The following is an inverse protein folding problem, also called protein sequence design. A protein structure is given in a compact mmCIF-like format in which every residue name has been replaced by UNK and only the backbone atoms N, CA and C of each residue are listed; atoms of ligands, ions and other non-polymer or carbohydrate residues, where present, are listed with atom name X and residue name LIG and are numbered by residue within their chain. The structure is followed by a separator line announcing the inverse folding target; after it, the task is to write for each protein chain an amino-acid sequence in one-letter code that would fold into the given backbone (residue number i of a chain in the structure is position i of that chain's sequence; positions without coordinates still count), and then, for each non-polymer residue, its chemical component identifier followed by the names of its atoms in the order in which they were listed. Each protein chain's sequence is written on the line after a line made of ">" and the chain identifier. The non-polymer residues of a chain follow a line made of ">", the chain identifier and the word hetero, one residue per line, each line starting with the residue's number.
data_IF_369927762866
#
_entry.id   IF_369927762866
#
_cell.length_a   1.000
_cell.length_b   1.000
_cell.length_c   1.000
_cell.angle_alpha   90.00
_cell.angle_beta   90.00
_cell.angle_gamma   90.00
#
_symmetry.space_group_name_H-M   'P 1'
#
loop_
_entity.id
_entity.type
_entity.pdbx_description
1 polymer ?
#
# COMPACT_ATOMS: atom_id res chain seq x y z
N UNK A 1 -35.23 -6.65 -1.05
CA UNK A 1 -34.64 -6.21 0.72
C UNK A 1 -34.09 -4.99 0.37
N UNK A 2 -33.47 -4.63 -0.70
CA UNK A 2 -32.39 -3.16 -0.43
C UNK A 2 -33.02 -2.08 -0.25
N UNK A 3 -34.21 -2.94 -1.70
CA UNK A 3 -35.38 -1.31 -2.12
C UNK A 3 -36.16 -0.98 -0.07
N UNK A 4 -36.85 -2.46 -0.33
CA UNK A 4 -37.24 -1.95 1.22
C UNK A 4 -36.12 -1.56 2.37
N UNK A 5 -35.03 -1.32 2.12
CA UNK A 5 -34.19 -0.46 3.25
C UNK A 5 -33.90 1.07 2.63
N UNK A 6 -34.30 1.17 1.37
CA UNK A 6 -34.09 2.54 0.61
C UNK A 6 -32.64 2.53 0.45
N UNK A 7 -31.76 1.33 0.10
CA UNK A 7 -30.55 2.08 -0.27
C UNK A 7 -30.14 2.54 -1.79
N UNK A 8 -30.10 3.75 -1.68
CA UNK A 8 -29.48 4.16 -3.01
C UNK A 8 -29.36 3.55 -4.26
N UNK A 9 -27.73 3.33 -3.96
CA UNK A 9 -26.94 2.40 -4.58
C UNK A 9 -26.23 0.93 -4.10
N UNK A 10 -25.87 -0.22 -4.35
CA UNK A 10 -25.30 -1.23 -4.05
C UNK A 10 -24.49 -1.62 -5.26
N UNK A 11 -23.30 -2.39 -5.13
CA UNK A 11 -22.39 -3.12 -6.14
C UNK A 11 -22.53 -4.10 -5.98
N UNK A 12 -22.52 -5.24 -6.96
CA UNK A 12 -21.68 -6.74 -7.07
C UNK A 12 -20.74 -6.49 -8.02
N UNK A 13 -19.58 -7.42 -7.04
CA UNK A 13 -18.18 -7.46 -7.74
C UNK A 13 -18.52 -9.00 -7.60
N UNK A 14 -18.04 -9.63 -9.07
CA UNK A 14 -17.63 -10.83 -9.42
C UNK A 14 -15.90 -10.71 -9.90
N UNK A 15 -14.94 -11.21 -8.91
CA UNK A 15 -13.71 -11.20 -9.53
C UNK A 15 -13.59 -12.22 -10.56
N UNK A 16 -14.03 -13.25 -10.20
CA UNK A 16 -13.57 -14.39 -11.16
C UNK A 16 -14.55 -14.08 -12.56
N UNK A 17 -16.10 -13.72 -12.63
CA UNK A 17 -16.47 -13.26 -13.36
C UNK A 17 -17.67 -14.56 -14.09
N UNK A 18 -17.62 -15.55 -13.33
CA UNK A 18 -18.24 -16.72 -13.44
C UNK A 18 -19.67 -16.97 -13.10
N UNK A 19 -20.09 -15.80 -12.75
CA UNK A 19 -21.47 -15.79 -11.52
C UNK A 19 -22.42 -14.78 -11.92
N UNK A 20 -21.65 -13.60 -12.56
CA UNK A 20 -22.07 -12.33 -12.79
C UNK A 20 -22.21 -11.95 -14.59
N UNK A 21 -22.99 -11.41 -15.21
CA UNK A 21 -22.94 -10.81 -16.48
C UNK A 21 -21.87 -9.91 -16.75
N UNK A 22 -21.59 -9.51 -15.39
CA UNK A 22 -20.09 -8.22 -15.51
C UNK A 22 -19.96 -8.33 -14.50
N UNK A 23 -18.00 -8.04 -14.47
CA UNK A 23 -17.58 -8.60 -13.20
C UNK A 23 -17.78 -7.33 -11.89
N UNK A 24 -18.10 -6.24 -12.67
CA UNK A 24 -18.79 -5.28 -11.60
C UNK A 24 -20.06 -4.29 -12.03
N UNK A 25 -20.84 -3.86 -11.41
CA UNK A 25 -22.24 -3.77 -11.63
C UNK A 25 -22.65 -2.87 -10.15
N UNK A 26 -22.83 -2.16 -11.07
CA UNK A 26 -23.74 -0.76 -9.82
C UNK A 26 -24.89 -0.93 -10.15
N UNK A 27 -26.01 -1.16 -9.05
CA UNK A 27 -27.29 -1.19 -8.97
C UNK A 27 -27.57 -0.14 -8.52
N UNK A 28 -28.57 0.65 -9.31
CA UNK A 28 -29.08 2.20 -8.69
C UNK A 28 -30.64 2.40 -8.47
N UNK A 29 -31.11 2.48 -7.00
CA UNK A 29 -32.69 2.45 -7.33
C UNK A 29 -33.15 3.95 -7.92
N UNK A 30 -34.43 3.28 -8.69
CA UNK A 30 -35.38 3.97 -9.23
C UNK A 30 -36.24 4.64 -8.49
N UNK A 31 -36.97 5.67 -9.48
CA UNK A 31 -37.95 6.17 -8.57
C UNK A 31 -39.51 5.32 -8.37
N UNK A 32 -39.25 4.40 -9.53
CA UNK A 32 -40.06 3.06 -9.22
C UNK A 32 -39.68 1.66 -8.47
N UNK A 33 -39.09 1.94 -7.61
CA UNK A 33 -38.61 1.33 -6.40
C UNK A 33 -37.71 -0.17 -7.30
N UNK A 34 -37.52 0.29 -8.36
CA UNK A 34 -36.70 -1.04 -9.16
C UNK A 34 -35.19 -0.45 -8.99
N UNK A 35 -34.15 -1.61 -9.38
CA UNK A 35 -32.80 -1.49 -9.56
C UNK A 35 -32.26 -1.36 -11.28
N UNK A 36 -31.46 -0.12 -11.70
CA UNK A 36 -31.37 -0.52 -12.70
C UNK A 36 -29.65 -0.65 -12.45
N UNK A 37 -29.23 -1.32 -13.96
CA UNK A 37 -28.13 -1.66 -13.65
C UNK A 37 -27.10 -0.70 -14.61
N UNK A 38 -25.46 0.01 -13.94
CA UNK A 38 -24.87 0.96 -14.42
C UNK A 38 -23.33 0.28 -14.46
N UNK A 39 -22.75 0.83 -15.64
CA UNK A 39 -21.12 0.18 -16.19
C UNK A 39 -20.92 1.32 -16.72
N UNK A 40 -19.37 1.38 -16.65
CA UNK A 40 -18.58 2.37 -17.20
C UNK A 40 -18.59 1.52 -18.82
N UNK A 41 -17.69 2.54 -19.49
CA UNK A 41 -17.34 1.98 -21.11
C UNK A 41 -16.25 0.79 -20.48
N UNK A 42 -15.50 1.33 -20.13
CA UNK A 42 -14.28 0.34 -19.49
C UNK A 42 -14.65 -1.29 -18.70
N UNK A 43 -15.65 -1.23 -18.13
CA UNK A 43 -16.13 -2.00 -17.11
C UNK A 43 -16.34 -1.53 -15.88
N UNK A 44 -15.84 -0.59 -15.43
CA UNK A 44 -15.36 -0.44 -13.80
C UNK A 44 -17.20 0.36 -13.58
N UNK A 45 -17.72 0.95 -12.43
CA UNK A 45 -18.64 1.49 -11.97
C UNK A 45 -18.02 2.93 -11.18
N UNK A 46 -19.06 3.86 -11.30
CA UNK A 46 -18.39 4.81 -10.58
C UNK A 46 -19.77 5.31 -9.74
N UNK A 47 -19.44 5.35 -8.16
CA UNK A 47 -20.37 5.76 -7.58
C UNK A 47 -21.00 6.98 -7.27
N UNK A 48 -21.91 7.28 -6.87
CA UNK A 48 -22.25 8.67 -6.51
C UNK A 48 -21.39 9.63 -5.65
N UNK A 49 -21.40 8.31 -4.23
CA UNK A 49 -20.47 8.81 -3.63
C UNK A 49 -18.97 9.21 -3.37
N UNK A 50 -18.70 9.34 -5.25
CA UNK A 50 -17.32 9.78 -5.23
C UNK A 50 -16.31 9.18 -5.27
N UNK A 51 -16.37 7.30 -5.53
CA UNK A 51 -15.14 6.92 -5.89
C UNK A 51 -16.07 5.80 -7.09
N UNK A 52 -14.97 5.18 -7.52
CA UNK A 52 -14.90 4.44 -8.37
C UNK A 52 -14.13 2.68 -8.62
N UNK A 53 -14.75 2.24 -8.73
CA UNK A 53 -13.96 0.67 -8.87
C UNK A 53 -13.34 0.08 -10.31
N UNK A 54 -12.85 -0.38 -10.04
CA UNK A 54 -12.21 -1.07 -11.67
C UNK A 54 -11.62 -2.59 -11.05
N UNK A 55 -11.57 -3.55 -11.85
CA UNK A 55 -10.61 -4.65 -11.46
C UNK A 55 -9.44 -3.83 -12.36
N UNK A 56 -8.29 -3.99 -11.89
CA UNK A 56 -6.89 -3.69 -12.02
C UNK A 56 -5.82 -4.03 -12.74
N UNK A 57 -5.32 -3.82 -13.53
CA UNK A 57 -4.09 -5.14 -14.62
C UNK A 57 -3.76 -6.26 -13.63
N UNK A 58 -3.74 -6.20 -12.62
CA UNK A 58 -3.31 -7.62 -11.31
C UNK A 58 -4.58 -8.26 -11.28
N UNK A 59 -5.33 -8.44 -12.18
CA UNK A 59 -6.76 -9.12 -11.85
C UNK A 59 -7.95 -8.30 -10.59
N UNK A 60 -7.12 -8.20 -9.63
CA UNK A 60 -7.75 -7.62 -8.41
C UNK A 60 -8.50 -6.43 -8.61
N UNK A 61 -9.79 -6.09 -7.17
CA UNK A 61 -10.31 -5.07 -7.25
C UNK A 61 -9.52 -3.87 -6.69
N UNK A 62 -10.19 -2.72 -7.57
CA UNK A 62 -9.37 -1.04 -7.15
C UNK A 62 -10.16 -0.14 -6.77
N UNK A 63 -10.30 0.31 -5.92
CA UNK A 63 -11.12 1.58 -5.59
C UNK A 63 -10.03 3.12 -6.29
N UNK A 64 -10.83 3.89 -6.90
CA UNK A 64 -10.28 5.40 -6.95
C UNK A 64 -11.09 6.16 -6.32
N UNK A 65 -10.27 7.02 -6.09
CA UNK A 65 -11.53 8.88 -6.20
C UNK A 65 -11.75 9.14 -7.24
N UNK A 66 -12.96 8.75 -7.55
CA UNK A 66 -13.67 9.15 -8.37
C UNK A 66 -13.19 10.90 -9.26
N UNK A 67 -12.87 11.88 -8.42
CA UNK A 67 -12.45 12.79 -8.58
C UNK A 67 -11.01 12.85 -9.37
N UNK A 68 -10.05 11.93 -8.75
CA UNK A 68 -8.81 12.96 -8.91
C UNK A 68 -8.07 11.62 -9.62
N UNK A 69 -9.07 10.35 -9.95
CA UNK A 69 -8.52 9.24 -10.39
C UNK A 69 -7.02 8.93 -9.63
N UNK A 70 -7.11 8.89 -8.11
CA UNK A 70 -6.23 8.65 -7.74
C UNK A 70 -6.24 7.57 -6.95
N UNK A 71 -5.63 6.18 -7.01
CA UNK A 71 -5.84 5.22 -6.17
C UNK A 71 -5.83 4.97 -4.79
N UNK A 72 -6.75 3.94 -4.02
CA UNK A 72 -6.47 4.20 -2.29
C UNK A 72 -5.95 3.46 -2.26
N UNK A 73 -4.76 3.20 -1.15
CA UNK A 73 -4.01 2.23 -0.78
C UNK A 73 -4.61 0.72 -0.49
N UNK A 74 -4.42 -0.43 -1.05
CA UNK A 74 -4.87 -1.40 -0.41
C UNK A 74 -4.14 -1.73 0.68
N UNK A 75 -4.98 -2.76 1.84
CA UNK A 75 -4.55 -2.86 3.29
C UNK A 75 -3.30 -3.75 2.94
N UNK A 76 -3.33 -4.69 2.18
CA UNK A 76 -1.85 -5.25 2.32
C UNK A 76 -0.78 -4.57 1.44
N UNK A 77 -0.62 -3.61 1.10
CA UNK A 77 0.09 -2.64 -0.01
C UNK A 77 0.32 -1.97 1.55
N UNK A 78 -0.46 -0.92 2.08
CA UNK A 78 0.17 -0.30 3.20
C UNK A 78 0.60 -1.16 4.77
N UNK A 79 0.55 -2.51 4.50
CA UNK A 79 1.06 -3.50 5.43
C UNK A 79 2.67 -3.67 4.91
N UNK A 80 2.59 -3.96 4.04
CA UNK A 80 3.95 -4.09 3.28
C UNK A 80 4.95 -2.80 3.40
N UNK A 81 4.67 -1.63 3.25
CA UNK A 81 5.14 -0.59 3.06
C UNK A 81 5.45 -0.34 4.61
N UNK A 82 4.40 -0.47 5.24
CA UNK A 82 4.77 -0.44 7.09
C UNK A 82 6.07 -1.41 7.32
N UNK A 83 5.85 -2.99 6.71
CA UNK A 83 6.89 -3.50 6.97
C UNK A 83 8.45 -3.71 6.59
N UNK A 84 8.58 -2.88 5.38
CA UNK A 84 9.82 -2.49 4.55
C UNK A 84 10.20 -1.21 5.22
N UNK A 85 9.55 -0.43 5.60
CA UNK A 85 9.48 0.71 6.42
C UNK A 85 10.42 0.01 7.81
N UNK A 86 9.89 -0.61 8.58
CA UNK A 86 10.56 -1.03 9.78
C UNK A 86 11.67 -2.02 9.60
N UNK A 87 11.78 -2.21 8.31
CA UNK A 87 13.47 -3.09 7.81
C UNK A 87 14.62 -2.45 8.13
N UNK A 88 14.15 -1.48 6.95
CA UNK A 88 14.83 -0.35 6.54
C UNK A 88 15.33 0.79 7.95
N UNK A 89 14.55 0.95 8.85
CA UNK A 89 14.63 1.74 10.09
C UNK A 89 15.83 0.78 10.99
N UNK A 90 15.39 -0.60 11.09
CA UNK A 90 16.64 -1.58 11.67
C UNK A 90 17.66 -1.44 11.38
N UNK A 91 18.04 -1.48 9.94
CA UNK A 91 19.13 -1.78 9.47
C UNK A 91 20.07 -0.66 9.54
N UNK A 92 19.27 0.16 9.36
CA UNK A 92 19.98 1.95 9.54
C UNK A 92 20.92 1.88 10.72
N UNK A 93 19.57 1.46 11.48
CA UNK A 93 20.27 1.25 12.98
C UNK A 93 21.82 0.60 13.65
N UNK A 94 21.42 -0.74 12.87
CA UNK A 94 22.60 -1.82 13.01
C UNK A 94 23.68 -1.02 12.24
N UNK A 95 23.32 -0.50 10.89
CA UNK A 95 24.74 0.10 10.60
C UNK A 95 25.10 0.96 11.20
N UNK A 96 24.70 2.02 11.77
CA UNK A 96 24.98 3.40 12.34
C UNK A 96 25.74 2.51 14.02
N UNK A 97 25.37 1.76 14.72
CA UNK A 97 25.86 0.85 15.73
C UNK A 97 27.24 0.41 15.17
N UNK A 98 27.08 -0.19 14.39
CA UNK A 98 28.33 -1.08 13.39
C UNK A 98 29.53 -0.07 13.12
N UNK A 99 29.23 0.84 12.77
CA UNK A 99 30.06 2.08 12.10
C UNK A 99 30.84 2.76 13.42
N UNK A 100 30.05 2.78 14.55
CA UNK A 100 30.36 3.92 15.73
C UNK A 100 31.73 2.60 16.85
N UNK A 101 31.04 1.22 16.40
CA UNK A 101 32.04 0.29 17.67
C UNK A 101 33.12 0.42 16.41
N UNK A 102 33.46 0.15 15.00
CA UNK A 102 34.19 0.92 14.46
C UNK A 102 35.14 1.66 14.72
N UNK A 103 34.86 2.44 14.41
CA UNK A 103 35.51 3.96 15.01
C UNK A 103 36.09 3.71 16.26
N UNK A 104 35.66 3.72 17.23
CA UNK A 104 36.23 3.25 18.41
C UNK A 104 36.78 2.40 18.25
N UNK A 105 37.16 1.26 17.70
CA UNK A 105 38.07 0.15 17.74
C UNK A 105 39.72 0.63 16.97
N UNK A 106 38.81 1.52 15.64
CA UNK A 106 40.15 2.40 15.15
C UNK A 106 40.89 3.32 15.84
N UNK A 107 40.45 4.15 16.83
CA UNK A 107 40.67 5.05 17.41
C UNK A 107 41.60 4.06 18.99
N UNK A 108 41.31 3.63 19.29
CA UNK A 108 41.78 2.52 20.27
C UNK A 108 43.10 2.12 19.55
N UNK A 109 43.16 1.40 18.01
CA UNK A 109 44.31 0.55 17.62
C UNK A 109 45.11 1.63 17.09
N UNK A 110 44.84 3.02 17.23
CA UNK A 110 45.94 4.47 16.23
C UNK A 110 46.61 4.65 17.72
N UNK A 111 45.94 4.73 19.21
CA UNK A 111 46.51 5.31 20.32
C UNK A 111 47.56 4.13 20.71
N UNK A 112 47.41 2.71 20.41
CA UNK A 112 48.25 1.92 20.93
C UNK A 112 49.57 1.41 19.70
N UNK A 113 49.18 1.97 18.40
CA UNK A 113 50.05 2.35 17.56
C UNK A 113 51.01 2.89 17.55
N UNK A 114 50.38 4.34 18.33
CA UNK A 114 51.36 5.25 18.54
C UNK A 114 52.51 5.44 19.87
N UNK A 115 51.65 4.48 20.75
CA UNK A 115 52.66 4.04 21.71
C UNK A 115 53.81 2.82 21.35
N UNK A 116 53.20 2.01 20.80
CA UNK A 116 54.69 1.30 20.22
C UNK A 116 55.36 2.13 19.47
N UNK A 117 55.28 3.03 18.66
CA UNK A 117 55.95 3.56 17.96
C UNK A 117 56.97 4.61 18.33
N UNK A 118 56.27 5.31 19.41
CA UNK A 118 57.01 6.04 20.52
C UNK A 118 58.08 5.45 21.07
N UNK A 119 57.89 3.93 21.61
CA UNK A 119 58.42 3.00 22.47
C UNK A 119 60.08 2.63 21.46
N UNK A 120 59.34 2.63 20.20
CA UNK A 120 61.00 1.89 19.43
C UNK A 120 61.55 3.15 19.25
N UNK A 121 61.22 4.39 19.08
CA UNK A 121 61.76 5.58 18.56
C UNK A 121 62.96 5.93 20.20
N UNK A 122 62.54 5.69 21.11
CA UNK A 122 63.15 5.60 22.38
C UNK A 122 64.28 4.64 23.22
N UNK A 123 64.16 3.46 22.03
CA UNK A 123 65.29 2.59 22.46
C UNK A 123 66.24 2.47 21.11
#
# INVERSE_FOLDING_TARGET
>A
MYALLGVAEFILVDVSGELLPARLLLKRLQPDGTYKDDQDRDGGVTSTLGFRLIIDGDGELRVLNANTGQRYVRPFEAEREAIARRQAEERAHQAEEKARQAEDRSRLLEVELQRLRDDIQKS
#
